data_IF_878507564284
#
_entry.id   IF_878507564284
#
_cell.length_a   1.000
_cell.length_b   1.000
_cell.length_c   1.000
_cell.angle_alpha   90.00
_cell.angle_beta   90.00
_cell.angle_gamma   90.00
#
_symmetry.space_group_name_H-M   'P 1'
#
loop_
_entity.id
_entity.type
_entity.pdbx_description
1 polymer ?
#
# COMPACT_ATOMS: atom_id res chain seq x y z
N UNK A 1 4.93 10.58 -9.20
CA UNK A 1 3.57 11.03 -9.15
C UNK A 1 3.12 9.71 -8.07
N UNK A 2 2.09 10.05 -7.63
CA UNK A 2 1.42 8.93 -6.59
C UNK A 2 1.06 7.81 -7.48
N UNK A 3 1.60 6.64 -7.76
CA UNK A 3 0.88 5.43 -8.59
C UNK A 3 0.11 4.70 -7.21
N UNK A 4 -1.50 4.30 -8.12
CA UNK A 4 -2.35 4.28 -7.17
C UNK A 4 -2.94 2.74 -7.69
N UNK A 5 -3.15 1.32 -7.38
CA UNK A 5 -3.77 0.37 -7.51
C UNK A 5 -5.08 0.03 -6.70
N UNK A 6 -6.25 0.05 -7.59
CA UNK A 6 -7.59 0.00 -7.18
C UNK A 6 -7.91 -1.01 -8.11
N UNK A 7 -8.56 -1.78 -6.90
CA UNK A 7 -9.28 -3.17 -7.12
C UNK A 7 -10.76 -3.61 -6.41
N UNK A 8 -11.47 -3.61 -7.58
CA UNK A 8 -12.94 -3.31 -7.16
C UNK A 8 -14.32 -4.44 -8.15
N UNK A 9 -14.45 -5.76 -7.91
CA UNK A 9 -15.03 -6.59 -8.66
C UNK A 9 -16.11 -5.86 -9.39
N UNK A 10 -16.73 -4.94 -9.47
CA UNK A 10 -18.06 -4.06 -10.19
C UNK A 10 -16.79 -3.57 -11.47
N UNK A 11 -16.81 -3.50 -12.67
CA UNK A 11 -16.19 -2.66 -13.72
C UNK A 11 -16.18 -1.40 -13.68
N UNK A 12 -17.72 -1.10 -13.27
CA UNK A 12 -18.54 0.97 -13.24
C UNK A 12 -17.70 1.58 -12.21
N UNK A 13 -17.72 0.34 -10.99
CA UNK A 13 -16.35 1.60 -9.96
C UNK A 13 -15.27 1.68 -10.84
N UNK A 14 -14.29 0.49 -11.06
CA UNK A 14 -13.40 1.31 -11.40
C UNK A 14 -13.22 1.77 -12.51
N UNK A 15 -14.28 2.43 -13.91
CA UNK A 15 -14.12 2.81 -14.53
C UNK A 15 -14.41 4.63 -13.83
N UNK A 16 -15.41 4.97 -12.95
CA UNK A 16 -15.89 6.12 -12.24
C UNK A 16 -14.89 6.29 -11.39
N UNK A 17 -13.78 5.54 -10.43
CA UNK A 17 -12.56 5.71 -9.66
C UNK A 17 -11.74 6.13 -10.57
N UNK A 18 -11.26 5.65 -11.72
CA UNK A 18 -10.10 5.94 -12.41
C UNK A 18 -10.59 7.07 -13.31
N UNK A 19 -11.78 7.61 -13.60
CA UNK A 19 -12.38 8.67 -14.44
C UNK A 19 -12.07 10.14 -13.45
N UNK A 20 -12.55 10.36 -12.20
CA UNK A 20 -12.47 11.06 -10.87
C UNK A 20 -10.83 11.15 -10.85
N UNK A 21 -9.82 10.41 -10.45
CA UNK A 21 -8.76 11.03 -10.08
C UNK A 21 -7.78 10.83 -10.88
N UNK A 22 -7.46 10.20 -12.35
CA UNK A 22 -6.55 10.41 -13.18
C UNK A 22 -6.01 11.24 -13.44
N UNK A 23 -6.36 12.74 -12.97
CA UNK A 23 -5.79 13.79 -13.19
C UNK A 23 -4.55 14.48 -11.86
N UNK A 24 -4.85 13.56 -11.07
CA UNK A 24 -4.72 13.69 -9.77
C UNK A 24 -2.95 12.50 -9.57
N UNK A 25 -3.33 11.16 -10.22
CA UNK A 25 -2.66 10.00 -9.61
C UNK A 25 -2.42 8.93 -10.87
N UNK A 26 -1.56 8.43 -11.10
CA UNK A 26 -1.52 7.24 -12.20
C UNK A 26 -2.25 6.41 -11.43
N UNK A 27 -3.04 5.55 -12.13
CA UNK A 27 -4.49 4.70 -12.19
C UNK A 27 -4.17 3.59 -12.57
N UNK A 28 -4.03 2.10 -11.64
CA UNK A 28 -4.32 1.05 -12.48
C UNK A 28 -5.19 0.10 -11.68
N UNK A 29 -5.92 -0.39 -12.28
CA UNK A 29 -7.21 -0.99 -11.74
C UNK A 29 -6.98 -2.21 -12.11
N UNK A 30 -8.04 -3.34 -10.97
CA UNK A 30 -8.01 -4.65 -11.18
C UNK A 30 -9.67 -5.03 -11.13
N UNK A 31 -9.95 -6.16 -11.64
CA UNK A 31 -11.32 -6.70 -11.54
C UNK A 31 -11.24 -7.84 -10.55
N UNK A 32 -9.85 -8.40 -9.91
CA UNK A 32 -9.68 -9.28 -9.77
C UNK A 32 -8.44 -9.75 -8.55
N UNK A 33 -8.18 -10.61 -7.89
CA UNK A 33 -6.84 -10.26 -6.44
C UNK A 33 -5.69 -10.85 -7.84
N UNK A 34 -5.86 -12.01 -8.59
CA UNK A 34 -5.68 -12.50 -9.55
C UNK A 34 -4.55 -11.23 -10.42
N UNK A 35 -5.57 -10.33 -11.19
CA UNK A 35 -5.29 -9.69 -12.12
C UNK A 35 -4.70 -8.40 -11.05
N UNK A 36 -4.54 -8.26 -10.18
CA UNK A 36 -3.93 -7.15 -8.62
C UNK A 36 -2.49 -7.28 -8.74
N UNK A 37 -1.93 -9.24 -8.38
CA UNK A 37 -1.20 -9.65 -8.48
C UNK A 37 -0.11 -9.00 -9.78
N UNK A 38 -0.47 -9.58 -11.45
CA UNK A 38 0.26 -9.48 -12.19
C UNK A 38 0.87 -7.54 -12.94
N UNK A 39 -0.58 -6.23 -12.09
CA UNK A 39 -0.11 -5.98 -12.02
C UNK A 39 0.79 -5.38 -10.71
N UNK A 40 1.22 -5.92 -9.72
CA UNK A 40 2.10 -5.80 -8.72
C UNK A 40 3.35 -6.46 -9.15
N UNK A 41 3.36 -7.31 -9.88
CA UNK A 41 4.62 -8.01 -10.83
C UNK A 41 5.06 -7.22 -11.84
N UNK A 42 4.41 -6.23 -12.65
CA UNK A 42 4.67 -5.47 -13.92
C UNK A 42 5.13 -4.21 -13.17
N UNK A 43 4.72 -3.50 -12.05
CA UNK A 43 4.24 -2.03 -11.63
C UNK A 43 5.27 -2.10 -10.28
N UNK A 44 6.45 -2.04 -10.12
CA UNK A 44 7.06 -1.41 -8.59
C UNK A 44 6.54 -0.54 -7.98
N UNK A 45 6.47 0.80 -8.99
CA UNK A 45 6.11 2.33 -8.34
C UNK A 45 5.25 1.99 -7.73
N UNK A 46 4.19 1.20 -7.55
CA UNK A 46 2.93 1.31 -6.61
C UNK A 46 2.78 1.78 -5.01
N UNK A 47 2.76 2.79 -5.42
CA UNK A 47 2.95 3.19 -3.44
C UNK A 47 1.49 2.61 -2.76
N UNK A 48 0.52 3.05 -3.41
CA UNK A 48 -0.65 2.94 -2.73
C UNK A 48 -2.03 1.87 -3.70
N UNK A 49 -2.59 0.75 -2.62
CA UNK A 49 -3.41 0.14 -2.99
C UNK A 49 -4.60 0.30 -2.09
N UNK A 50 -5.79 0.57 -3.14
CA UNK A 50 -7.08 0.25 -2.47
C UNK A 50 -7.30 -0.63 -3.05
N UNK A 51 -8.43 -1.40 -2.18
CA UNK A 51 -9.21 -2.53 -2.56
C UNK A 51 -10.48 -2.73 -1.93
N UNK A 52 -11.57 -3.33 -2.30
CA UNK A 52 -12.81 -3.31 -1.76
C UNK A 52 -12.64 -4.52 -0.94
N UNK A 53 -13.54 -4.31 -0.30
CA UNK A 53 -13.45 -5.72 0.64
C UNK A 53 -14.28 -6.93 0.66
N UNK A 54 -15.13 -6.71 -0.51
CA UNK A 54 -16.38 -7.81 -0.77
C UNK A 54 -16.20 -8.14 -2.36
N UNK A 55 -14.70 -8.53 -2.74
CA UNK A 55 -14.83 -9.39 -4.21
C UNK A 55 -15.06 -11.13 -4.03
N UNK A 56 -14.93 -11.27 -5.34
CA UNK A 56 -15.53 -12.66 -5.83
C UNK A 56 -14.39 -13.44 -4.66
N UNK A 57 -14.94 -14.79 -4.13
CA UNK A 57 -13.56 -15.86 -3.74
C UNK A 57 -12.34 -15.43 -2.22
N UNK A 58 -12.32 -13.96 -2.24
CA UNK A 58 -11.31 -13.69 -1.73
C UNK A 58 -11.87 -12.08 -1.03
N UNK A 59 -11.50 -11.85 -0.20
CA UNK A 59 -12.17 -10.48 0.66
C UNK A 59 -10.62 -9.82 0.25
N UNK A 60 -10.97 -8.27 0.37
CA UNK A 60 -9.97 -7.33 0.67
C UNK A 60 -8.56 -7.51 1.10
N UNK A 61 -9.17 -7.80 2.33
CA UNK A 61 -8.12 -7.67 3.46
C UNK A 61 -7.58 -9.58 3.47
N UNK A 62 -7.69 -10.27 2.60
CA UNK A 62 -7.02 -11.56 2.53
C UNK A 62 -6.35 -11.18 1.29
N UNK A 63 -7.06 -10.63 0.54
CA UNK A 63 -5.72 -10.41 -0.57
C UNK A 63 -4.85 -9.51 0.05
N UNK A 64 -4.35 -8.15 1.01
CA UNK A 64 -3.26 -7.71 1.55
C UNK A 64 -2.88 -8.64 2.29
N UNK A 65 -3.56 -9.82 3.13
CA UNK A 65 -2.66 -11.00 3.48
C UNK A 65 -1.42 -11.77 2.88
N UNK A 66 -2.29 -11.85 1.79
CA UNK A 66 -1.49 -12.97 0.51
C UNK A 66 -0.54 -11.82 0.00
N UNK A 67 -0.41 -10.52 0.02
CA UNK A 67 0.67 -9.57 -0.84
C UNK A 67 1.61 -9.10 0.66
N UNK A 68 1.80 -9.31 1.19
CA UNK A 68 2.81 -8.71 2.34
C UNK A 68 3.74 -9.03 2.41
N UNK A 69 3.38 -9.99 2.27
CA UNK A 69 5.56 -10.73 2.22
C UNK A 69 6.11 -10.28 0.71
N UNK A 70 5.19 -10.29 -0.31
CA UNK A 70 6.06 -10.42 -1.55
C UNK A 70 6.75 -8.19 -2.01
N UNK A 71 5.18 -7.75 -1.13
CA UNK A 71 4.98 -6.36 -1.41
C UNK A 71 4.69 -5.46 -0.48
N UNK A 72 5.85 -5.69 0.87
CA UNK A 72 5.60 -5.42 1.85
C UNK A 72 5.43 -3.57 2.23
N UNK A 73 5.99 -2.93 1.20
CA UNK A 73 6.19 -1.35 1.26
C UNK A 73 4.89 -0.53 0.71
N UNK A 74 3.79 -1.03 -0.03
CA UNK A 74 2.85 -0.36 -0.62
C UNK A 74 1.73 0.10 0.15
N UNK A 75 1.38 1.15 0.53
CA UNK A 75 0.34 1.37 1.31
C UNK A 75 -1.47 0.87 1.25
N UNK A 76 -1.92 0.14 1.79
CA UNK A 76 -3.17 -0.39 2.07
C UNK A 76 -4.03 0.23 2.41
N UNK A 77 -4.81 0.47 1.76
CA UNK A 77 -5.95 1.07 1.94
C UNK A 77 -7.55 -0.05 1.84
N UNK A 78 -8.90 -0.20 3.06
CA UNK A 78 -9.82 -0.83 2.31
C UNK A 78 -10.76 -0.01 2.18
N UNK A 79 -11.66 -0.49 1.47
CA UNK A 79 -12.79 0.48 1.06
C UNK A 79 -14.00 -0.71 1.43
N UNK A 80 -15.28 0.00 2.08
CA UNK A 80 -15.95 -0.93 2.74
C UNK A 80 -17.73 -0.27 2.83
N UNK A 81 -18.69 -1.23 2.58
CA UNK A 81 -19.95 -0.69 2.29
C UNK A 81 -20.44 -0.76 3.87
N UNK A 82 -20.07 -0.70 5.16
CA UNK A 82 -20.47 -0.72 6.35
C UNK A 82 -21.12 -2.04 6.83
N UNK A 83 -20.31 -3.24 6.29
CA UNK A 83 -21.21 -3.97 7.17
C UNK A 83 -19.86 -5.14 8.22
N UNK A 84 -19.13 -4.83 8.53
CA UNK A 84 -17.94 -5.76 9.32
C UNK A 84 -16.84 -4.64 10.18
N UNK A 85 -17.12 -3.95 10.70
CA UNK A 85 -16.34 -3.19 11.64
C UNK A 85 -15.03 -4.03 12.51
N UNK A 86 -15.47 -5.10 12.76
CA UNK A 86 -14.95 -5.82 14.07
C UNK A 86 -13.39 -6.60 12.94
N UNK A 87 -13.81 -7.25 12.08
CA UNK A 87 -12.82 -7.67 10.84
C UNK A 87 -11.76 -6.49 10.24
N UNK A 88 -12.56 -5.12 10.27
CA UNK A 88 -11.09 -4.35 9.76
C UNK A 88 -10.70 -3.80 10.81
N UNK A 89 -10.80 -3.83 12.32
CA UNK A 89 -10.42 -3.44 12.99
C UNK A 89 -9.02 -4.77 13.61
N UNK A 90 -9.27 -5.96 13.33
CA UNK A 90 -8.59 -6.49 13.71
C UNK A 90 -6.91 -6.28 12.43
N UNK A 91 -7.75 -6.24 11.14
CA UNK A 91 -6.73 -6.09 9.64
C UNK A 91 -5.98 -5.03 10.16
N UNK A 92 -6.38 -3.63 10.83
CA UNK A 92 -5.27 -2.42 11.42
C UNK A 92 -4.45 -3.34 12.13
N UNK A 93 -4.63 -4.09 13.28
CA UNK A 93 -4.08 -4.28 14.59
C UNK A 93 -3.27 -5.32 13.98
N UNK A 94 -3.22 -6.01 12.91
CA UNK A 94 -2.48 -7.14 11.84
C UNK A 94 -1.18 -6.13 11.21
N UNK A 95 -1.42 -5.05 10.96
CA UNK A 95 -0.62 -4.13 9.90
C UNK A 95 -0.90 -4.72 8.50
N UNK A 96 -2.18 -5.17 7.99
CA UNK A 96 -2.46 -5.29 6.96
C UNK A 96 -3.37 -4.62 6.25
N UNK A 97 -3.62 -3.61 7.03
CA UNK A 97 -4.35 -2.32 6.58
C UNK A 97 -4.16 -1.26 7.16
N UNK A 98 -3.70 -0.04 6.36
CA UNK A 98 -3.71 1.32 7.15
C UNK A 98 -4.72 2.05 7.53
N UNK A 99 -5.62 2.28 6.39
CA UNK A 99 -7.04 2.59 6.60
C UNK A 99 -7.83 2.17 6.37
N UNK A 100 -9.20 1.96 6.81
CA UNK A 100 -10.50 1.75 5.90
C UNK A 100 -11.07 3.54 5.72
N UNK A 101 -12.10 3.46 4.45
CA UNK A 101 -12.80 4.05 3.99
C UNK A 101 -14.61 3.59 3.64
N UNK A 102 -15.41 4.53 3.63
CA UNK A 102 -16.93 3.74 3.79
C UNK A 102 -17.49 4.39 2.61
N UNK A 103 -17.87 3.22 1.89
CA UNK A 103 -19.03 3.80 0.76
C UNK A 103 -20.29 4.24 1.40
N UNK A 104 -21.13 5.08 0.70
CA UNK A 104 -20.64 6.00 -0.17
C UNK A 104 -19.32 7.02 0.35
N UNK A 105 -18.27 7.26 -0.65
CA UNK A 105 -16.97 7.85 -0.08
C UNK A 105 -17.18 9.29 -1.38
N UNK A 106 -16.99 10.65 -0.60
CA UNK A 106 -16.42 11.70 -1.32
C UNK A 106 -14.67 11.77 -1.77
N UNK A 107 -14.73 12.16 -3.13
CA UNK A 107 -13.60 12.16 -3.56
C UNK A 107 -12.55 12.61 -3.07
N UNK A 108 -12.89 13.99 -1.88
CA UNK A 108 -12.09 15.16 -1.38
C UNK A 108 -10.81 13.79 0.11
N UNK A 109 -12.28 13.00 0.40
CA UNK A 109 -12.08 11.95 1.69
C UNK A 109 -10.81 11.15 0.68
N UNK A 110 -11.41 10.42 -0.42
CA UNK A 110 -10.37 9.51 -0.95
C UNK A 110 -9.21 10.15 -1.16
N UNK A 111 -9.02 11.68 -1.90
CA UNK A 111 -7.71 12.15 -2.33
C UNK A 111 -7.18 12.59 -0.94
N UNK A 112 -7.70 12.92 0.16
CA UNK A 112 -6.74 13.26 1.36
C UNK A 112 -6.27 11.87 2.12
N UNK A 113 -6.60 10.59 1.77
CA UNK A 113 -6.67 9.33 2.67
C UNK A 113 -5.60 9.18 1.91
N UNK A 114 -5.88 8.94 -0.05
CA UNK A 114 -4.38 8.95 -0.47
C UNK A 114 -2.58 9.83 -0.37
N UNK A 115 -2.84 11.25 -0.10
CA UNK A 115 -1.95 11.74 -0.01
C UNK A 115 -1.10 11.30 1.41
N UNK A 116 -2.06 11.49 2.61
CA UNK A 116 -1.62 11.13 3.79
C UNK A 116 -0.91 9.36 3.79
N UNK A 117 -1.55 8.80 2.85
CA UNK A 117 -0.95 7.64 2.47
C UNK A 117 0.29 7.36 2.09
N UNK A 118 0.84 7.86 1.35
CA UNK A 118 1.63 8.08 0.25
C UNK A 118 2.94 9.06 1.19
N UNK A 119 2.48 10.19 2.22
CA UNK A 119 3.58 10.64 2.88
C UNK A 119 3.59 9.82 3.73
N UNK A 120 3.10 8.62 4.02
CA UNK A 120 3.87 8.11 5.64
C UNK A 120 4.50 6.46 4.81
N UNK A 121 4.41 6.06 3.12
CA UNK A 121 4.83 5.91 2.56
C UNK A 121 6.68 5.93 2.35
N UNK A 122 6.48 7.24 1.77
CA UNK A 122 7.92 8.66 1.69
C UNK A 122 8.45 8.17 2.95
N UNK A 123 7.66 8.43 4.36
CA UNK A 123 8.67 8.26 5.69
C UNK A 123 9.05 7.10 6.04
N UNK A 124 8.56 6.01 5.90
CA UNK A 124 9.28 4.70 5.82
C UNK A 124 10.11 4.53 5.01
N UNK A 125 9.96 4.58 3.41
CA UNK A 125 11.04 4.47 2.45
C UNK A 125 11.99 4.86 3.11
N UNK A 126 12.29 6.46 3.57
CA UNK A 126 13.55 7.36 3.77
C UNK A 126 13.73 6.58 5.35
N UNK A 127 13.32 6.07 5.90
CA UNK A 127 13.96 5.39 7.43
C UNK A 127 14.38 4.66 7.35
N UNK A 128 13.27 3.44 6.38
CA UNK A 128 14.78 2.47 6.00
C UNK A 128 15.92 2.56 5.29
N UNK A 129 15.72 3.91 3.93
CA UNK A 129 17.44 4.06 3.65
C UNK A 129 18.46 4.74 4.78
N UNK A 130 17.60 5.36 5.74
CA UNK A 130 18.59 6.23 6.67
C UNK A 130 19.04 5.42 7.63
N UNK A 131 18.49 4.21 7.81
CA UNK A 131 19.00 2.94 8.49
C UNK A 131 19.68 2.02 8.00
N UNK A 132 19.26 1.53 7.01
CA UNK A 132 20.85 0.45 6.37
C UNK A 132 21.72 1.47 6.04
N UNK A 133 22.11 2.96 5.48
CA UNK A 133 22.96 3.71 5.57
C UNK A 133 23.93 3.85 6.80
N UNK A 134 22.83 3.74 8.19
CA UNK A 134 23.50 4.11 9.59
C UNK A 134 24.16 2.56 9.69
N UNK A 135 23.62 1.68 9.92
CA UNK A 135 24.15 0.51 9.31
C UNK A 135 25.22 -0.08 9.04
N UNK A 136 25.44 0.39 7.49
CA UNK A 136 26.62 0.28 6.61
C UNK A 136 27.97 0.97 7.01
N UNK A 137 27.68 2.46 7.87
CA UNK A 137 28.38 3.46 7.77
C UNK A 137 29.08 2.40 9.29
N UNK A 138 28.35 1.80 10.17
CA UNK A 138 28.72 1.42 11.61
C UNK A 138 29.71 -0.10 11.37
N UNK A 139 29.25 -0.20 10.36
CA UNK A 139 30.23 -1.70 10.07
C UNK A 139 31.63 -1.30 9.32
N UNK A 140 31.29 -0.33 8.72
CA UNK A 140 32.92 0.27 8.50
C UNK A 140 33.61 1.12 9.09
N UNK A 141 33.37 1.64 9.96
CA UNK A 141 33.66 2.36 11.23
C UNK A 141 34.56 0.77 12.26
N UNK A 142 33.36 0.03 12.25
CA UNK A 142 34.09 -1.53 13.42
C UNK A 142 35.14 -2.27 12.64
N UNK A 143 35.09 -1.87 11.43
CA UNK A 143 36.06 -2.40 10.72
C UNK A 143 37.49 -1.81 10.80
N UNK A 144 37.50 -0.52 10.66
CA UNK A 144 38.23 0.46 10.27
C UNK A 144 38.74 0.41 11.39
N UNK A 145 38.67 0.55 13.16
CA UNK A 145 38.91 -0.01 14.15
C UNK A 145 39.61 -0.30 14.55
N UNK A 146 39.06 -1.45 14.13
CA UNK A 146 39.85 -3.03 14.02
C UNK A 146 41.30 -3.37 13.66
N UNK A 147 41.37 -2.61 11.99
CA UNK A 147 42.74 -2.54 11.59
C UNK A 147 43.70 -1.37 12.33
N UNK A 148 42.84 -0.57 12.81
CA UNK A 148 44.04 0.54 13.51
C UNK A 148 44.60 -0.12 15.08
N UNK A 149 43.78 -1.20 15.75
CA UNK A 149 44.11 -1.74 16.63
C UNK A 149 45.26 -2.95 16.66
N UNK A 150 45.54 -3.44 15.42
CA UNK A 150 46.51 -4.51 14.50
C UNK A 150 47.64 -3.81 14.13
N UNK A 151 47.64 -2.56 13.74
CA UNK A 151 48.96 -1.68 13.23
C UNK A 151 49.81 -1.42 14.48
#
# INVERSE_FOLDING_TARGET
MITVLYIDDEPQNLISFKASFRRDFTIFTAESAEDARKILDENKEITIILSDQRMPNITGIEFFESILELYPDPIRILITGYTDISAVVDAINRGQVYKYLTKPWNEDDIKNSILKANEVYRLRKDNKELTDKLMHLNEKLEFLARQNLLS
#
